data_IF_004933907755
#
_entry.id   IF_004933907755
#
_cell.length_a   1.000
_cell.length_b   1.000
_cell.length_c   1.000
_cell.angle_alpha   90.00
_cell.angle_beta   90.00
_cell.angle_gamma   90.00
#
_symmetry.space_group_name_H-M   'P 1'
#
loop_
_entity.id
_entity.type
_entity.pdbx_description
1 polymer ?
#
# COMPACT_ATOMS: atom_id res chain seq x y z
N UNK A 1 4.00 22.57 0.42
CA UNK A 1 3.95 21.33 -0.70
C UNK A 1 4.90 20.77 -1.03
N UNK A 2 5.26 21.17 -2.26
CA UNK A 2 6.37 20.97 -3.26
C UNK A 2 7.91 20.42 -2.58
N UNK A 3 8.07 21.00 -1.82
CA UNK A 3 9.57 20.64 -1.53
C UNK A 3 9.36 19.19 -1.08
N UNK A 4 8.62 18.48 0.37
CA UNK A 4 8.39 17.49 0.79
C UNK A 4 8.04 16.21 0.14
N UNK A 5 7.43 16.34 -1.65
CA UNK A 5 7.01 15.28 -1.93
C UNK A 5 8.44 14.20 -2.91
N UNK A 6 9.68 15.14 -2.32
CA UNK A 6 10.58 14.15 -3.26
C UNK A 6 11.47 13.22 -1.84
N UNK A 7 10.82 14.10 -0.87
CA UNK A 7 12.01 13.80 0.51
C UNK A 7 12.32 12.66 0.57
N UNK A 8 11.55 11.69 0.18
CA UNK A 8 11.30 10.32 0.58
C UNK A 8 11.01 9.46 2.35
N UNK A 9 9.74 10.57 2.39
CA UNK A 9 9.60 10.54 4.72
C UNK A 9 8.02 10.25 4.05
N UNK A 10 7.66 9.82 4.78
CA UNK A 10 6.36 9.14 5.41
C UNK A 10 5.06 10.43 5.50
N UNK A 11 3.98 10.53 4.82
CA UNK A 11 3.43 12.07 4.63
C UNK A 11 2.01 11.23 5.69
N UNK A 12 1.53 12.14 6.74
CA UNK A 12 0.57 12.04 7.34
C UNK A 12 -0.58 12.76 7.17
N UNK A 13 -1.91 12.44 6.65
CA UNK A 13 -2.46 13.09 6.12
C UNK A 13 -4.03 13.16 6.86
N UNK A 14 -3.96 14.34 7.65
CA UNK A 14 -5.26 14.48 8.32
C UNK A 14 -6.61 15.14 8.13
N UNK A 15 -7.41 15.38 8.56
CA UNK A 15 -9.10 15.46 8.73
C UNK A 15 -10.27 14.56 8.90
N UNK A 16 -11.53 15.37 8.47
CA UNK A 16 -13.01 14.29 8.52
C UNK A 16 -12.86 12.75 7.10
N UNK A 17 -14.18 12.39 7.45
CA UNK A 17 -14.21 12.03 6.49
C UNK A 17 -15.34 12.19 5.37
N UNK A 18 -14.87 12.26 4.21
CA UNK A 18 -15.04 12.88 3.21
C UNK A 18 -14.45 13.62 2.42
N UNK A 19 -13.80 14.28 3.16
CA UNK A 19 -13.02 15.20 2.56
C UNK A 19 -11.68 15.71 1.43
N UNK A 20 -11.71 14.88 0.95
CA UNK A 20 -11.17 13.86 -0.21
C UNK A 20 -9.30 13.54 -0.03
N UNK A 21 -9.10 12.62 1.64
CA UNK A 21 -7.48 12.80 1.79
C UNK A 21 -7.17 11.34 0.38
N UNK A 22 -8.07 10.86 0.11
CA UNK A 22 -7.50 9.82 -1.06
C UNK A 22 -6.75 10.32 -2.54
N UNK A 23 -7.68 11.38 -2.88
CA UNK A 23 -7.61 12.27 -3.85
C UNK A 23 -6.05 13.32 -3.55
N UNK A 24 -5.89 13.59 -2.51
CA UNK A 24 -4.87 14.45 -1.97
C UNK A 24 -3.16 13.38 -2.08
N UNK A 25 -3.29 12.39 -1.49
CA UNK A 25 -2.69 11.10 -1.78
C UNK A 25 -2.50 10.66 -3.39
N UNK A 26 -3.50 10.48 -4.22
CA UNK A 26 -3.35 10.31 -5.48
C UNK A 26 -2.47 11.35 -6.46
N UNK A 27 -2.73 12.39 -6.17
CA UNK A 27 -2.69 13.91 -6.79
C UNK A 27 -0.94 14.02 -6.14
N UNK A 28 -0.51 13.46 -4.63
CA UNK A 28 0.86 13.62 -4.46
C UNK A 28 2.00 13.11 -5.18
N UNK A 29 1.09 11.91 -5.35
CA UNK A 29 1.95 10.51 -6.14
C UNK A 29 2.06 10.71 -7.41
N UNK A 30 1.15 11.49 -8.00
CA UNK A 30 1.03 11.64 -9.64
C UNK A 30 2.26 12.71 -9.64
N UNK A 31 2.36 13.93 -8.44
CA UNK A 31 3.48 14.88 -9.14
C UNK A 31 4.86 14.30 -8.38
N UNK A 32 5.13 12.96 -7.57
CA UNK A 32 6.34 12.86 -7.03
C UNK A 32 7.52 12.29 -8.11
N UNK A 33 8.26 11.98 -7.83
CA UNK A 33 9.73 11.06 -8.28
C UNK A 33 9.18 9.89 -8.94
N UNK A 34 7.94 9.23 -7.71
CA UNK A 34 7.57 7.53 -8.02
C UNK A 34 6.47 7.51 -8.74
N UNK A 35 5.90 8.70 -9.33
CA UNK A 35 4.88 8.82 -10.83
C UNK A 35 4.56 7.67 -11.42
N UNK A 36 5.19 6.72 -11.47
CA UNK A 36 5.75 5.77 -12.77
C UNK A 36 5.45 4.23 -12.01
N UNK A 37 5.50 4.24 -10.61
CA UNK A 37 5.30 2.91 -10.30
C UNK A 37 3.49 3.11 -9.24
N UNK A 38 3.54 2.10 -9.10
CA UNK A 38 1.67 1.76 -8.53
C UNK A 38 1.61 2.37 -7.49
N UNK A 39 0.37 2.98 -7.85
CA UNK A 39 -0.56 3.56 -6.20
C UNK A 39 -1.18 2.36 -5.36
N UNK A 40 -0.88 1.60 -4.54
CA UNK A 40 -1.65 1.05 -4.03
C UNK A 40 -2.05 1.45 -2.39
N UNK A 41 -3.37 1.97 -2.91
CA UNK A 41 -4.52 1.88 -1.48
C UNK A 41 -4.73 0.84 -0.82
N UNK A 42 -4.88 1.31 0.77
CA UNK A 42 -5.42 0.60 1.54
C UNK A 42 -6.51 0.80 2.24
N UNK A 43 -7.51 0.12 2.91
CA UNK A 43 -8.36 0.84 3.66
C UNK A 43 -8.26 -0.17 4.64
N UNK A 44 -7.25 0.32 5.81
CA UNK A 44 -7.42 -0.84 6.87
C UNK A 44 -8.49 -0.74 7.77
N UNK A 45 -9.89 0.15 7.70
CA UNK A 45 -11.09 -0.50 8.02
C UNK A 45 -12.00 -1.33 7.46
N UNK A 46 -11.51 -1.50 6.31
CA UNK A 46 -12.37 -2.47 5.82
C UNK A 46 -11.71 -4.34 5.80
N UNK A 47 -10.46 -4.26 6.32
CA UNK A 47 -9.23 -5.59 6.46
C UNK A 47 -9.70 -5.84 7.77
N UNK A 48 -10.15 -6.92 8.08
CA UNK A 48 -9.76 -7.92 9.33
C UNK A 48 -8.63 -8.13 10.18
N UNK A 49 -8.35 -7.76 11.32
CA UNK A 49 -7.46 -7.75 11.99
C UNK A 49 -6.47 -9.05 12.25
N UNK A 50 -7.15 -9.96 11.83
CA UNK A 50 -6.35 -11.07 11.95
C UNK A 50 -5.88 -11.66 10.28
N UNK A 51 -5.98 -10.83 9.15
CA UNK A 51 -5.77 -10.71 7.70
C UNK A 51 -4.72 -9.83 7.23
N UNK A 52 -4.88 -8.62 8.45
CA UNK A 52 -3.73 -7.24 8.41
C UNK A 52 -2.75 -7.88 6.86
N UNK A 53 -1.71 -8.73 8.17
CA UNK A 53 -0.27 -8.84 7.95
C UNK A 53 -0.57 -9.79 6.73
N UNK A 54 -1.09 -10.62 6.71
CA UNK A 54 -1.35 -11.60 5.74
C UNK A 54 -1.63 -10.88 4.39
N UNK A 55 -2.58 -9.54 3.72
CA UNK A 55 -2.97 -8.67 2.61
C UNK A 55 -1.61 -7.58 2.93
N UNK A 56 -0.86 -7.28 3.83
CA UNK A 56 0.12 -6.65 3.64
C UNK A 56 1.92 -6.85 3.03
N UNK A 57 2.11 -7.95 3.44
CA UNK A 57 2.98 -8.38 3.30
C UNK A 57 2.99 -10.19 2.76
N UNK A 58 1.70 -10.60 2.43
CA UNK A 58 1.33 -11.74 1.37
C UNK A 58 1.77 -13.41 2.33
N UNK A 59 1.39 -13.88 1.85
CA UNK A 59 1.45 -15.70 2.36
C UNK A 59 1.61 -16.57 1.22
N UNK A 60 2.22 -17.77 1.86
CA UNK A 60 2.46 -18.47 0.88
C UNK A 60 1.34 -19.67 0.41
N UNK A 61 1.26 -20.20 -0.58
CA UNK A 61 0.41 -21.82 -0.89
C UNK A 61 0.26 -22.56 -0.24
N UNK A 62 -0.85 -22.48 0.84
CA UNK A 62 -1.47 -23.39 1.86
C UNK A 62 -0.73 -22.86 3.20
N UNK A 63 -0.24 -21.59 3.70
CA UNK A 63 0.07 -20.76 4.91
C UNK A 63 -1.43 -20.73 5.93
N UNK A 64 -2.51 -21.39 5.21
CA UNK A 64 -3.55 -21.60 6.25
C UNK A 64 -4.87 -22.59 5.52
N UNK A 65 -5.97 -23.24 6.31
CA UNK A 65 -7.00 -22.98 5.35
C UNK A 65 -8.04 -22.52 4.58
N UNK A 66 -7.73 -22.62 3.20
CA UNK A 66 -8.15 -21.47 2.39
C UNK A 66 -7.55 -20.41 1.73
N UNK A 67 -6.00 -20.43 2.03
CA UNK A 67 -5.21 -20.05 1.53
C UNK A 67 -5.25 -20.31 -0.26
N UNK A 68 -4.67 -19.53 -0.86
CA UNK A 68 -4.84 -19.69 -2.66
C UNK A 68 -3.79 -20.58 -2.65
N UNK A 69 -3.87 -21.13 -4.09
CA UNK A 69 -2.97 -22.22 -3.97
C UNK A 69 -1.57 -21.58 -5.00
N UNK A 70 -1.99 -20.26 -5.44
CA UNK A 70 -0.70 -19.36 -5.58
C UNK A 70 -0.44 -18.21 -5.10
N UNK A 71 -1.15 -18.74 -3.33
CA UNK A 71 -0.31 -17.68 -2.74
C UNK A 71 -0.57 -16.12 -2.50
N UNK A 72 -0.03 -15.34 -2.07
CA UNK A 72 -0.33 -13.99 -2.52
C UNK A 72 1.11 -13.20 -2.25
N UNK A 73 1.37 -11.81 -2.42
CA UNK A 73 2.77 -10.95 -2.81
C UNK A 73 2.45 -10.29 -1.63
N UNK A 74 1.46 -9.73 -1.11
CA UNK A 74 1.46 -8.67 -0.39
C UNK A 74 1.09 -7.24 -0.85
N UNK A 75 0.43 -6.39 -0.41
CA UNK A 75 0.34 -5.21 -1.00
C UNK A 75 1.41 -4.05 -0.81
N UNK A 76 2.72 -4.60 0.21
CA UNK A 76 3.71 -3.58 0.33
C UNK A 76 4.55 -4.00 -1.56
N UNK A 77 4.52 -5.63 -1.69
CA UNK A 77 5.44 -5.55 -2.54
C UNK A 77 4.75 -5.30 -3.97
N UNK A 78 3.17 -5.55 -3.74
CA UNK A 78 2.63 -4.59 -5.06
C UNK A 78 2.97 -3.48 -5.20
N UNK A 79 3.23 -2.80 -4.79
CA UNK A 79 3.41 -1.11 -4.57
C UNK A 79 5.39 -0.87 -5.08
N UNK A 80 6.08 -1.91 -4.89
CA UNK A 80 7.42 -1.62 -5.03
C UNK A 80 7.23 -2.61 -6.65
N UNK A 81 6.27 -2.79 -7.16
CA UNK A 81 6.44 -3.63 -8.42
C UNK A 81 6.84 -4.57 -8.88
N UNK A 82 6.21 -5.36 -7.72
CA UNK A 82 6.74 -6.97 -7.20
C UNK A 82 7.82 -7.28 -7.43
N UNK A 83 8.89 -6.46 -6.84
CA UNK A 83 10.38 -7.25 -6.54
C UNK A 83 10.33 -7.56 -5.26
N UNK A 84 11.43 -8.32 -4.96
CA UNK A 84 11.39 -8.84 -3.96
C UNK A 84 11.82 -8.13 -2.46
N UNK A 85 11.61 -7.78 -1.49
CA UNK A 85 12.44 -7.21 -0.37
C UNK A 85 13.31 -8.03 0.10
N UNK A 86 14.66 -7.86 0.15
CA UNK A 86 15.54 -8.63 0.75
C UNK A 86 15.39 -8.52 2.29
N UNK A 87 15.71 -9.97 2.57
CA UNK A 87 15.42 -10.44 4.08
C UNK A 87 15.88 -9.51 4.75
#
# INVERSE_FOLDING_TARGET
MVRLLNAGIALCIEGETGCGKEYVSRTLHQHSRWRSGKFVAINCAAIPESLIESELFGYQPGAFTGASKNGYIGKIREADGGRAVPG
#
